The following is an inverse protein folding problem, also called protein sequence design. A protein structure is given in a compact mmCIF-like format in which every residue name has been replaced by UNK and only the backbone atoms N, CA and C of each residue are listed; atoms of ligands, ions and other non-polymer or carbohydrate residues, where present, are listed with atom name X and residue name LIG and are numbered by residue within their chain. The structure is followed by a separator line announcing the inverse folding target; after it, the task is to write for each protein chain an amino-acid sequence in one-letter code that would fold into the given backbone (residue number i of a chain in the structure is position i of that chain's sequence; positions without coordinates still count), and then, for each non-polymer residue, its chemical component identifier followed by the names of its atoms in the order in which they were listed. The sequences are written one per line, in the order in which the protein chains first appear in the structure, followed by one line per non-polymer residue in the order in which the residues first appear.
data_IF_559158108765
#
_entry.id   IF_559158108765
#
_cell.length_a   1.000
_cell.length_b   1.000
_cell.length_c   1.000
_cell.angle_alpha   90.00
_cell.angle_beta   90.00
_cell.angle_gamma   90.00
#
_symmetry.space_group_name_H-M   'P 1'
#
loop_
_entity.id
_entity.type
_entity.pdbx_description
1 polymer ?
#
# COMPACT_ATOMS: atom_id res chain seq x y z
N UNK A 1 -55.20 1.70 51.99
CA UNK A 1 -56.06 1.51 53.59
C UNK A 1 -55.68 0.43 54.56
N UNK A 2 -54.51 0.18 55.28
CA UNK A 2 -54.66 -0.97 56.22
C UNK A 2 -53.27 -0.75 57.49
N UNK A 3 -54.20 -0.11 58.25
CA UNK A 3 -53.53 0.24 59.73
C UNK A 3 -53.04 -1.02 60.65
N UNK A 4 -51.83 -0.48 60.49
CA UNK A 4 -50.77 -1.71 61.38
C UNK A 4 -50.59 -0.58 62.86
N UNK A 5 -51.23 -1.43 63.61
CA UNK A 5 -51.38 -1.18 65.46
C UNK A 5 -49.61 -1.23 66.07
N UNK A 6 -49.10 -0.08 66.15
CA UNK A 6 -47.95 -0.64 66.98
C UNK A 6 -48.20 -0.74 68.16
N UNK A 7 -47.97 -1.95 68.99
CA UNK A 7 -47.10 -2.70 69.71
C UNK A 7 -46.58 -2.64 70.78
N UNK A 8 -45.90 -1.39 71.41
CA UNK A 8 -44.72 -1.41 72.39
C UNK A 8 -44.54 -2.58 73.11
N UNK A 9 -43.69 -3.46 73.00
CA UNK A 9 -42.65 -4.23 74.04
C UNK A 9 -41.16 -4.24 74.59
N UNK A 10 -41.57 -4.42 75.39
CA UNK A 10 -40.50 -3.81 76.31
C UNK A 10 -38.50 -4.31 76.11
N UNK A 11 -38.18 -3.66 76.40
CA UNK A 11 -36.38 -4.08 76.50
C UNK A 11 -36.32 -5.57 76.64
N UNK A 12 -35.92 -6.28 76.39
CA UNK A 12 -35.32 -7.64 76.33
C UNK A 12 -34.41 -8.05 75.62
N UNK A 13 -32.83 -8.12 75.91
CA UNK A 13 -31.67 -8.62 75.91
C UNK A 13 -31.51 -9.84 74.63
N UNK A 14 -31.78 -10.05 73.49
CA UNK A 14 -31.87 -11.22 72.86
C UNK A 14 -30.14 -10.91 72.21
N UNK A 15 -29.62 -12.03 73.48
CA UNK A 15 -28.43 -12.06 72.77
C UNK A 15 -29.18 -13.60 71.82
N UNK A 16 -28.82 -13.44 70.46
CA UNK A 16 -28.92 -14.54 69.64
C UNK A 16 -27.51 -15.46 69.84
N UNK A 17 -27.86 -16.54 70.59
CA UNK A 17 -26.90 -17.42 70.87
C UNK A 17 -26.53 -17.99 69.00
N UNK A 18 -25.34 -17.77 68.30
CA UNK A 18 -25.09 -18.02 67.27
C UNK A 18 -25.04 -19.78 66.94
N UNK A 19 -25.66 -20.48 67.90
CA UNK A 19 -25.49 -21.88 68.45
C UNK A 19 -26.38 -23.22 67.27
N UNK A 20 -27.55 -22.94 66.55
CA UNK A 20 -28.90 -23.35 66.16
C UNK A 20 -28.74 -23.46 64.64
N UNK A 21 -28.22 -22.94 63.66
CA UNK A 21 -28.69 -22.67 62.82
C UNK A 21 -27.78 -24.01 61.68
N UNK A 22 -26.75 -24.75 62.44
CA UNK A 22 -25.58 -25.43 61.79
C UNK A 22 -26.44 -26.91 62.41
N UNK A 23 -26.77 -27.00 63.13
CA UNK A 23 -27.34 -28.59 63.59
C UNK A 23 -28.00 -29.71 63.08
N UNK A 24 -27.88 -29.26 61.59
CA UNK A 24 -28.47 -30.36 60.61
C UNK A 24 -27.43 -31.42 60.02
N UNK A 25 -26.33 -30.85 59.80
CA UNK A 25 -25.09 -31.46 59.49
C UNK A 25 -24.58 -32.77 60.09
N UNK A 26 -25.09 -33.90 60.02
CA UNK A 26 -23.77 -35.15 60.89
C UNK A 26 -22.32 -34.55 60.67
N UNK A 27 -21.55 -34.63 62.27
CA UNK A 27 -19.74 -34.73 62.15
C UNK A 27 -19.18 -35.52 60.61
N UNK A 28 -19.54 -36.25 59.98
CA UNK A 28 -19.01 -36.72 58.62
C UNK A 28 -19.27 -35.04 57.41
N UNK A 29 -20.59 -35.36 57.67
CA UNK A 29 -20.77 -33.81 56.45
C UNK A 29 -19.77 -32.48 56.90
N UNK A 30 -19.83 -31.94 58.19
CA UNK A 30 -19.13 -30.63 58.51
C UNK A 30 -17.91 -31.28 57.94
N UNK A 31 -17.31 -32.66 58.45
CA UNK A 31 -15.50 -32.13 57.80
C UNK A 31 -15.39 -32.33 56.12
N UNK A 32 -16.38 -32.89 55.25
CA UNK A 32 -16.43 -32.54 54.09
C UNK A 32 -16.83 -31.63 53.16
N UNK A 33 -17.61 -30.63 54.19
CA UNK A 33 -17.86 -29.24 53.71
C UNK A 33 -16.81 -28.54 54.23
N UNK A 34 -15.71 -28.36 55.17
CA UNK A 34 -14.50 -27.82 55.77
C UNK A 34 -13.40 -28.25 54.60
N UNK A 35 -13.47 -29.68 54.33
CA UNK A 35 -12.43 -29.85 53.08
C UNK A 35 -12.83 -29.07 52.09
N UNK A 36 -13.72 -28.64 51.13
CA UNK A 36 -14.53 -28.79 50.50
C UNK A 36 -14.31 -27.20 50.35
N UNK A 37 -14.09 -26.36 50.87
CA UNK A 37 -13.79 -25.15 51.84
C UNK A 37 -12.13 -24.39 51.61
N UNK A 38 -11.72 -25.56 52.43
CA UNK A 38 -10.39 -25.60 52.39
C UNK A 38 -9.59 -25.55 50.82
N UNK A 39 -10.19 -26.96 49.89
CA UNK A 39 -9.61 -27.17 48.58
C UNK A 39 -9.85 -25.76 47.86
N UNK A 40 -10.98 -25.07 47.92
CA UNK A 40 -11.46 -23.84 47.09
C UNK A 40 -10.77 -23.05 47.62
N UNK A 41 -10.48 -22.44 48.23
CA UNK A 41 -9.71 -21.40 48.97
C UNK A 41 -7.86 -21.72 48.91
N UNK A 42 -7.72 -23.22 48.86
CA UNK A 42 -6.15 -23.47 48.34
C UNK A 42 -6.01 -23.23 46.42
N UNK A 43 -7.12 -23.75 46.08
CA UNK A 43 -7.71 -23.10 44.05
C UNK A 43 -7.31 -21.29 43.91
N UNK A 44 -7.68 -20.50 45.03
CA UNK A 44 -7.97 -19.21 44.63
C UNK A 44 -6.30 -18.89 45.44
N UNK A 45 -6.01 -19.07 46.03
CA UNK A 45 -4.50 -18.76 46.52
C UNK A 45 -3.47 -19.17 45.44
N UNK A 46 -3.71 -20.19 45.11
CA UNK A 46 -2.76 -20.70 44.02
C UNK A 46 -2.81 -20.11 42.69
N UNK A 47 -4.08 -19.28 42.00
CA UNK A 47 -4.29 -18.83 41.10
C UNK A 47 -4.12 -17.22 41.89
N UNK A 48 -4.10 -17.11 42.87
CA UNK A 48 -3.31 -15.52 43.21
C UNK A 48 -2.24 -15.34 43.32
N UNK A 49 -1.39 -16.44 43.31
CA UNK A 49 0.00 -16.20 43.62
C UNK A 49 0.52 -16.26 41.83
N UNK A 50 -0.13 -17.17 41.06
CA UNK A 50 0.01 -17.17 39.52
C UNK A 50 -0.43 -15.65 38.89
N UNK A 51 -1.18 -14.99 39.53
CA UNK A 51 -1.43 -13.63 38.70
C UNK A 51 -0.61 -13.02 39.52
N UNK A 52 -0.10 -13.17 40.60
CA UNK A 52 0.97 -12.13 40.87
C UNK A 52 2.21 -12.29 40.25
N UNK A 53 2.54 -13.23 40.03
CA UNK A 53 3.61 -13.80 38.70
C UNK A 53 3.42 -13.30 37.51
N UNK A 54 2.34 -13.77 37.19
CA UNK A 54 2.75 -12.76 35.69
C UNK A 54 2.71 -11.25 36.15
N UNK A 55 1.92 -10.43 36.77
CA UNK A 55 1.74 -9.36 36.51
C UNK A 55 3.26 -8.80 37.14
N UNK A 56 4.10 -9.46 38.12
CA UNK A 56 5.40 -8.76 38.16
C UNK A 56 6.55 -9.51 37.53
N UNK A 57 6.76 -10.65 37.27
CA UNK A 57 7.74 -11.22 36.27
C UNK A 57 7.62 -11.25 34.59
N UNK A 58 6.14 -11.65 33.96
CA UNK A 58 6.17 -11.09 32.32
C UNK A 58 5.16 -10.26 32.58
N UNK A 59 5.18 -9.18 33.56
CA UNK A 59 4.45 -7.92 32.65
C UNK A 59 4.55 -7.49 31.18
N UNK A 60 5.88 -6.92 31.34
CA UNK A 60 6.44 -7.02 30.04
C UNK A 60 6.36 -7.55 28.76
N UNK A 61 6.59 -8.77 28.96
CA UNK A 61 6.19 -9.79 27.90
C UNK A 61 4.65 -9.84 27.29
N UNK A 62 3.36 -9.66 28.32
CA UNK A 62 2.29 -9.62 28.03
C UNK A 62 1.92 -8.27 27.81
N UNK A 63 2.57 -7.52 28.27
CA UNK A 63 2.17 -5.89 27.89
C UNK A 63 2.76 -5.70 26.25
N UNK A 64 3.95 -6.09 25.84
CA UNK A 64 4.66 -6.28 24.57
C UNK A 64 3.49 -7.18 23.31
N UNK A 65 3.24 -7.88 23.94
CA UNK A 65 2.50 -9.06 22.89
C UNK A 65 0.92 -8.41 23.27
N UNK A 66 0.25 -7.88 23.76
CA UNK A 66 -1.54 -7.09 24.10
C UNK A 66 -1.14 -6.03 22.99
N UNK A 67 -0.05 -5.41 23.21
CA UNK A 67 0.74 -3.92 22.06
C UNK A 67 0.95 -4.59 20.90
N UNK A 68 1.46 -5.56 20.41
CA UNK A 68 1.18 -6.41 19.36
C UNK A 68 -0.23 -6.46 18.55
N UNK A 69 -0.95 -6.89 19.71
CA UNK A 69 -2.06 -7.34 18.98
C UNK A 69 -3.27 -6.04 18.76
N UNK A 70 -3.16 -5.03 19.75
CA UNK A 70 -4.08 -3.86 19.58
C UNK A 70 -3.21 -2.92 18.73
N UNK A 71 -1.80 -3.00 18.21
CA UNK A 71 -1.35 -1.76 17.60
C UNK A 71 -2.09 -2.05 16.23
N UNK A 72 -2.51 -0.91 15.25
CA UNK A 72 -2.54 -1.29 14.13
C UNK A 72 -1.74 -0.28 12.89
N UNK A 73 -1.22 -1.04 12.29
CA UNK A 73 -0.22 -0.38 11.73
C UNK A 73 -0.75 0.00 10.59
N UNK A 74 -0.97 1.53 10.11
CA UNK A 74 -0.80 2.11 8.81
C UNK A 74 0.04 3.08 7.97
N UNK A 75 0.33 2.13 6.80
CA UNK A 75 1.29 2.90 6.19
C UNK A 75 1.02 4.48 5.40
N UNK A 76 1.75 5.65 5.88
CA UNK A 76 1.76 6.24 4.91
C UNK A 76 2.87 6.44 3.51
N UNK A 77 2.26 6.27 2.40
CA UNK A 77 3.22 5.98 1.17
C UNK A 77 4.05 7.53 0.94
N UNK A 78 5.28 7.43 0.83
CA UNK A 78 6.48 8.06 0.38
C UNK A 78 5.87 8.73 -1.29
N UNK A 79 6.20 10.49 -1.28
CA UNK A 79 5.94 10.60 -2.36
C UNK A 79 7.04 10.37 -3.33
N UNK A 80 6.97 9.50 -4.52
CA UNK A 80 8.48 9.05 -5.36
C UNK A 80 8.48 10.05 -6.07
N UNK A 81 10.09 9.77 -6.08
CA UNK A 81 10.71 11.19 -6.51
C UNK A 81 10.44 11.66 -8.06
N UNK A 82 10.88 12.63 -8.83
CA UNK A 82 10.61 13.14 -10.42
C UNK A 82 11.40 12.50 -10.84
N UNK A 83 11.56 12.43 -11.95
CA UNK A 83 12.43 11.69 -13.61
C UNK A 83 12.08 13.21 -14.11
N UNK A 84 13.23 14.10 -14.65
CA UNK A 84 13.45 15.09 -15.02
C UNK A 84 14.30 14.85 -16.12
N UNK A 85 14.53 15.81 -16.82
CA UNK A 85 15.23 15.73 -18.36
C UNK A 85 16.58 17.00 -17.85
N UNK A 86 17.82 16.99 -18.62
CA UNK A 86 18.64 17.89 -18.47
C UNK A 86 18.33 19.21 -18.51
N UNK A 87 17.25 19.65 -18.69
CA UNK A 87 16.44 21.42 -18.80
C UNK A 87 16.06 21.35 -17.37
N UNK A 88 15.18 20.12 -16.79
CA UNK A 88 14.58 20.01 -15.60
C UNK A 88 12.97 20.30 -16.18
N UNK A 89 12.84 19.79 -17.07
CA UNK A 89 11.29 19.47 -17.64
C UNK A 89 10.87 18.14 -16.76
N UNK A 90 9.54 17.80 -16.55
CA UNK A 90 9.43 16.87 -15.69
C UNK A 90 8.83 15.75 -17.00
N UNK A 91 9.38 14.30 -16.91
CA UNK A 91 9.06 13.17 -17.67
C UNK A 91 8.18 12.74 -16.92
N UNK A 92 8.52 12.33 -15.61
CA UNK A 92 7.60 11.91 -14.86
C UNK A 92 7.04 12.24 -13.78
N UNK A 93 6.52 12.64 -13.12
CA UNK A 93 5.66 13.38 -11.31
C UNK A 93 4.96 11.82 -11.09
N UNK A 94 4.19 12.79 -9.62
CA UNK A 94 3.30 12.36 -9.02
C UNK A 94 1.69 12.68 -8.87
N UNK A 95 0.86 12.50 -9.31
CA UNK A 95 -0.37 13.20 -9.16
C UNK A 95 -1.13 12.50 -7.68
N UNK A 96 -1.59 13.48 -6.83
CA UNK A 96 -2.33 13.29 -5.73
C UNK A 96 -3.33 13.25 -5.83
N UNK A 97 -4.24 11.54 -5.25
CA UNK A 97 -5.26 10.97 -5.27
C UNK A 97 -5.28 10.23 -4.05
N UNK A 98 -6.83 9.63 -3.74
CA UNK A 98 -7.14 8.99 -2.87
C UNK A 98 -7.39 7.72 -2.99
N UNK A 99 -7.21 6.92 -1.57
CA UNK A 99 -7.87 5.52 -1.59
C UNK A 99 -8.72 5.51 -0.56
N UNK A 100 -10.07 5.04 -1.32
CA UNK A 100 -10.85 5.00 -0.61
C UNK A 100 -11.36 3.52 -0.28
N UNK A 101 -11.15 3.23 1.79
CA UNK A 101 -11.74 2.31 2.10
C UNK A 101 -12.53 2.05 3.20
N UNK A 102 -12.94 1.01 4.01
CA UNK A 102 -14.01 0.66 4.38
C UNK A 102 -13.63 -0.52 5.65
N UNK A 103 -13.92 0.34 7.16
CA UNK A 103 -13.75 -0.67 8.01
C UNK A 103 -15.38 -1.44 8.20
N UNK A 104 -15.69 -2.56 8.11
CA UNK A 104 -17.03 -2.90 8.52
C UNK A 104 -17.38 -3.13 10.02
N UNK A 105 -16.66 -3.07 10.94
CA UNK A 105 -16.97 -3.12 12.61
C UNK A 105 -17.28 -2.10 12.48
N UNK A 106 -16.94 -0.49 12.16
CA UNK A 106 -17.13 0.61 12.35
C UNK A 106 -17.87 1.14 11.91
N UNK A 107 -19.04 0.81 10.37
CA UNK A 107 -20.14 1.48 9.82
C UNK A 107 -20.93 1.14 10.97
N UNK A 108 -21.68 2.45 11.08
CA UNK A 108 -23.36 2.77 11.83
C UNK A 108 -24.40 2.01 11.04
N UNK A 109 -24.26 2.78 9.74
CA UNK A 109 -25.53 3.24 8.94
C UNK A 109 -24.92 2.54 7.20
N UNK A 110 -25.09 1.01 7.24
CA UNK A 110 -24.37 0.48 5.88
C UNK A 110 -25.39 1.32 4.80
N UNK A 111 -26.52 1.23 4.72
CA UNK A 111 -27.39 1.84 3.57
C UNK A 111 -26.80 3.30 3.33
N UNK A 112 -26.90 4.00 4.00
CA UNK A 112 -26.19 5.66 3.95
C UNK A 112 -24.74 5.40 3.34
N UNK A 113 -23.49 4.77 3.77
CA UNK A 113 -22.26 4.34 3.11
C UNK A 113 -22.17 4.02 1.96
N UNK A 114 -23.51 2.71 1.65
CA UNK A 114 -23.32 2.16 -0.17
C UNK A 114 -23.82 3.41 -0.57
N UNK A 115 -24.94 3.74 -0.53
CA UNK A 115 -25.71 4.80 -1.07
C UNK A 115 -24.49 5.89 -1.51
N UNK A 116 -23.53 7.01 -0.48
CA UNK A 116 -22.95 7.49 -0.95
C UNK A 116 -21.83 6.94 -1.59
N UNK A 117 -20.74 6.30 -1.55
CA UNK A 117 -19.97 5.61 -1.96
C UNK A 117 -20.09 5.38 -3.26
N UNK A 118 -21.26 4.40 -3.67
CA UNK A 118 -21.58 4.63 -5.00
C UNK A 118 -21.95 5.45 -5.95
N UNK A 119 -22.88 6.30 -5.79
CA UNK A 119 -23.21 7.68 -6.34
C UNK A 119 -21.51 8.48 -6.32
N UNK A 120 -20.45 8.74 -5.00
CA UNK A 120 -19.70 9.80 -5.43
C UNK A 120 -18.55 8.83 -6.31
N UNK A 121 -18.43 7.38 -5.94
CA UNK A 121 -17.58 6.69 -6.49
C UNK A 121 -17.74 6.62 -8.36
N UNK A 122 -19.00 6.31 -8.58
CA UNK A 122 -19.44 5.80 -10.08
C UNK A 122 -19.05 4.57 -10.06
N UNK A 123 -19.66 3.95 -8.67
CA UNK A 123 -19.57 2.46 -8.67
C UNK A 123 -20.78 1.68 -8.84
N UNK A 124 -21.15 0.50 -9.30
CA UNK A 124 -21.97 -0.59 -8.97
C UNK A 124 -22.28 -0.52 -7.84
N UNK A 125 -24.03 -0.54 -7.17
CA UNK A 125 -24.59 -0.81 -5.92
C UNK A 125 -23.75 -2.07 -5.37
N UNK A 126 -23.88 -2.76 -5.98
CA UNK A 126 -24.02 -4.54 -5.66
C UNK A 126 -22.54 -4.35 -5.59
N UNK A 127 -21.77 -4.00 -6.24
CA UNK A 127 -19.98 -4.04 -6.15
C UNK A 127 -19.67 -3.35 -4.70
N UNK A 128 -20.29 -2.14 -4.36
CA UNK A 128 -19.98 -1.22 -3.22
C UNK A 128 -20.67 -2.51 -1.94
N UNK A 129 -21.88 -2.79 -2.13
CA UNK A 129 -22.26 -3.87 -0.46
C UNK A 129 -21.13 -4.47 -0.70
N UNK A 130 -20.87 -5.56 -1.63
CA UNK A 130 -20.35 -6.22 -1.52
C UNK A 130 -18.87 -6.52 -0.59
N UNK A 131 -18.27 -5.36 -1.25
CA UNK A 131 -17.06 -4.96 -0.45
C UNK A 131 -17.32 -4.33 0.94
N UNK A 132 -18.47 -3.34 1.03
CA UNK A 132 -18.93 -2.98 2.65
C UNK A 132 -19.08 -3.91 3.44
N UNK A 133 -19.63 -5.32 2.87
CA UNK A 133 -20.34 -5.80 3.80
C UNK A 133 -19.12 -7.33 3.80
N UNK A 134 -18.42 -6.82 3.74
CA UNK A 134 -17.36 -8.31 3.94
C UNK A 134 -16.41 -7.46 5.00
N UNK A 135 -16.89 -8.77 5.98
CA UNK A 135 -16.26 -8.99 7.60
C UNK A 135 -14.72 -8.67 7.69
N UNK A 136 -13.29 -8.15 7.46
CA UNK A 136 -12.46 -7.74 7.03
C UNK A 136 -11.81 -6.95 8.19
N UNK A 137 -10.84 -6.38 8.50
CA UNK A 137 -10.10 -5.71 9.01
C UNK A 137 -10.32 -4.13 8.48
N UNK A 138 -10.05 -4.25 7.08
CA UNK A 138 -10.17 -3.12 5.92
C UNK A 138 -10.35 -4.53 4.93
N UNK A 139 -11.41 -3.07 3.89
CA UNK A 139 -11.49 -3.25 2.50
C UNK A 139 -11.53 -2.03 1.71
N UNK A 140 -10.52 -1.98 1.01
CA UNK A 140 -10.25 -0.96 -0.61
C UNK A 140 -11.80 -1.79 -1.20
N UNK A 141 -12.48 0.08 -1.20
CA UNK A 141 -13.54 0.12 -1.92
C UNK A 141 -12.95 0.40 -3.66
N UNK A 142 -12.12 1.53 -3.73
CA UNK A 142 -11.75 2.54 -4.54
C UNK A 142 -10.25 3.47 -4.82
N UNK A 143 -9.53 2.82 -5.56
CA UNK A 143 -7.84 3.49 -5.67
C UNK A 143 -7.42 4.44 -6.70
N UNK A 144 -6.70 5.25 -6.61
CA UNK A 144 -6.86 6.31 -7.72
C UNK A 144 -8.15 6.97 -7.43
N UNK A 145 -8.69 7.61 -6.84
CA UNK A 145 -9.35 8.80 -6.52
C UNK A 145 -9.05 9.71 -6.64
N UNK A 146 -9.72 10.80 -7.58
CA UNK A 146 -9.78 12.00 -7.96
C UNK A 146 -9.46 12.60 -6.20
N UNK A 147 -8.96 13.90 -5.88
CA UNK A 147 -8.62 14.33 -4.99
C UNK A 147 -9.37 15.21 -4.51
N UNK A 148 -10.81 15.72 -5.39
CA UNK A 148 -11.88 16.38 -5.12
C UNK A 148 -12.66 15.45 -4.78
N UNK A 149 -13.01 14.31 -5.05
CA UNK A 149 -14.35 13.31 -5.21
C UNK A 149 -13.52 12.78 -3.34
N UNK A 150 -12.47 12.57 -3.07
CA UNK A 150 -12.11 12.09 -1.75
C UNK A 150 -12.27 12.93 -0.68
N UNK A 151 -12.36 14.35 -0.90
CA UNK A 151 -12.53 15.31 -0.27
C UNK A 151 -13.92 15.64 0.03
N UNK A 152 -14.70 15.52 -0.91
CA UNK A 152 -16.21 15.27 -0.95
C UNK A 152 -16.58 14.08 -0.38
N UNK A 153 -16.30 13.39 -0.20
CA UNK A 153 -16.51 11.98 0.79
C UNK A 153 -16.55 12.62 1.73
N UNK A 154 -15.21 13.05 2.49
CA UNK A 154 -14.55 13.15 3.23
C UNK A 154 -15.78 14.21 4.53
N UNK A 155 -16.23 14.86 3.60
CA UNK A 155 -17.51 16.17 4.16
C UNK A 155 -18.53 15.34 4.73
N UNK A 156 -18.95 14.24 4.06
CA UNK A 156 -20.00 13.03 4.68
C UNK A 156 -19.69 12.79 6.62
N UNK A 157 -18.52 12.69 7.03
CA UNK A 157 -18.31 12.39 7.80
C UNK A 157 -18.82 11.01 8.73
N UNK A 158 -18.95 9.65 7.29
CA UNK A 158 -19.42 8.32 7.37
C UNK A 158 -18.56 8.24 8.46
N UNK A 159 -19.16 7.18 9.60
CA UNK A 159 -17.99 6.52 10.44
C UNK A 159 -18.27 5.01 9.37
N UNK A 160 -16.40 4.45 9.86
CA UNK A 160 -16.12 3.29 9.38
C UNK A 160 -15.91 3.65 8.01
N UNK A 161 -15.58 4.67 7.33
CA UNK A 161 -15.10 5.20 5.93
C UNK A 161 -13.78 5.84 6.16
N UNK A 162 -12.54 5.53 5.62
CA UNK A 162 -11.38 5.89 5.70
C UNK A 162 -10.84 6.29 4.24
N UNK A 163 -10.32 7.69 4.05
CA UNK A 163 -9.83 8.17 2.74
C UNK A 163 -8.76 8.52 3.19
N UNK A 164 -7.64 7.72 2.51
CA UNK A 164 -6.27 7.82 2.81
C UNK A 164 -5.79 8.92 1.22
N UNK A 165 -4.71 9.54 1.74
CA UNK A 165 -4.14 9.99 0.79
C UNK A 165 -3.19 9.17 -0.05
N UNK A 166 -2.58 9.25 -1.31
CA UNK A 166 -2.04 8.32 -2.11
C UNK A 166 -1.55 9.03 -3.59
N UNK A 167 -0.88 8.57 -3.76
CA UNK A 167 0.17 9.12 -5.28
C UNK A 167 -0.15 7.46 -6.57
N UNK A 168 -0.29 8.52 -7.61
CA UNK A 168 -0.67 7.86 -8.70
C UNK A 168 0.62 8.52 -9.69
N UNK A 169 1.55 7.30 -10.25
CA UNK A 169 2.25 7.92 -11.03
C UNK A 169 1.87 8.60 -12.68
N UNK A 170 2.53 9.27 -12.36
CA UNK A 170 1.75 9.78 -14.21
C UNK A 170 3.50 10.74 -15.21
N UNK A 171 3.47 10.28 -16.58
CA UNK A 171 3.58 10.55 -17.51
C UNK A 171 3.64 11.40 -18.25
N UNK A 172 3.90 12.67 -18.12
CA UNK A 172 2.71 14.29 -18.89
C UNK A 172 3.16 13.96 -20.44
N UNK A 173 4.12 13.02 -20.91
CA UNK A 173 4.36 12.91 -22.23
C UNK A 173 3.86 11.57 -22.90
N UNK A 174 2.95 10.81 -22.23
CA UNK A 174 2.56 9.59 -22.66
C UNK A 174 3.68 8.57 -23.03
N UNK A 175 4.08 8.77 -24.56
CA UNK A 175 4.81 7.73 -25.15
C UNK A 175 6.03 7.68 -24.97
N UNK A 176 6.97 9.44 -24.51
CA UNK A 176 8.20 9.61 -25.32
C UNK A 176 8.68 8.73 -24.24
N UNK A 177 9.79 8.34 -24.96
CA UNK A 177 10.95 7.50 -24.16
C UNK A 177 10.71 6.11 -23.41
N UNK A 178 9.53 5.77 -23.65
CA UNK A 178 9.10 4.82 -22.76
C UNK A 178 9.30 3.57 -22.59
N UNK A 179 10.64 3.42 -23.72
CA UNK A 179 11.42 2.14 -23.03
C UNK A 179 12.31 2.67 -22.15
N UNK A 180 12.70 3.61 -22.35
CA UNK A 180 13.81 4.19 -21.09
C UNK A 180 13.20 4.32 -19.80
N UNK A 181 12.46 5.55 -19.62
CA UNK A 181 11.44 5.37 -18.24
C UNK A 181 11.19 4.50 -17.62
N UNK A 182 9.91 3.49 -18.59
CA UNK A 182 9.51 2.54 -17.95
C UNK A 182 8.46 2.79 -16.76
N UNK A 183 7.86 2.06 -16.07
CA UNK A 183 6.55 2.75 -15.25
C UNK A 183 7.10 1.94 -13.99
N UNK A 184 5.78 2.32 -13.17
CA UNK A 184 5.95 1.83 -11.85
C UNK A 184 4.34 0.80 -11.91
N UNK A 185 4.70 0.05 -11.09
CA UNK A 185 3.36 -0.90 -10.82
C UNK A 185 2.29 -0.43 -9.66
N UNK A 186 1.30 -1.02 -9.25
CA UNK A 186 0.31 -0.68 -8.11
C UNK A 186 0.84 0.07 -6.93
N UNK A 187 1.71 -0.76 -6.68
CA UNK A 187 2.29 -0.22 -5.06
C UNK A 187 3.82 1.10 -5.39
N UNK A 188 3.65 1.39 -6.47
CA UNK A 188 4.63 2.06 -6.72
C UNK A 188 6.06 1.91 -6.62
N UNK A 189 6.32 0.65 -7.03
CA UNK A 189 7.97 0.54 -7.14
C UNK A 189 8.14 0.45 -8.63
N UNK A 190 8.51 0.64 -9.08
CA UNK A 190 9.64 0.46 -10.65
C UNK A 190 9.63 -1.20 -11.31
N UNK A 191 9.43 -1.17 -12.14
CA UNK A 191 9.04 -2.46 -12.84
C UNK A 191 9.94 -2.49 -13.68
N UNK A 192 10.10 -0.96 -14.78
CA UNK A 192 11.04 -1.83 -15.88
C UNK A 192 12.05 0.32 -16.26
N UNK A 193 13.11 0.08 -17.05
CA UNK A 193 13.62 1.08 -17.09
C UNK A 193 14.14 1.67 -16.13
N UNK A 194 14.33 3.08 -16.25
CA UNK A 194 15.05 4.15 -15.42
C UNK A 194 14.02 4.06 -13.22
N UNK A 195 12.76 3.72 -13.98
CA UNK A 195 12.10 3.56 -12.85
C UNK A 195 12.30 2.29 -11.87
N UNK A 196 12.65 1.55 -12.15
CA UNK A 196 13.13 0.37 -11.79
C UNK A 196 14.61 0.02 -11.54
N UNK A 197 15.32 1.04 -12.64
CA UNK A 197 16.73 0.90 -12.35
C UNK A 197 16.91 2.00 -11.15
N UNK A 198 16.63 3.03 -10.52
CA UNK A 198 16.73 3.87 -9.70
C UNK A 198 15.21 3.84 -8.51
N UNK A 199 14.85 2.64 -8.57
CA UNK A 199 13.63 2.56 -7.34
C UNK A 199 14.09 2.40 -6.05
N UNK A 200 15.46 2.28 -6.06
CA UNK A 200 15.58 2.93 -3.99
C UNK A 200 15.70 4.01 -4.38
N UNK A 201 16.07 5.42 -5.24
CA UNK A 201 16.15 6.56 -5.04
C UNK A 201 14.83 7.31 -5.11
N UNK A 202 14.17 6.64 -5.96
CA UNK A 202 13.08 7.30 -6.05
C UNK A 202 12.05 7.03 -5.31
N UNK A 203 11.85 5.43 -4.61
CA UNK A 203 11.17 5.41 -3.86
C UNK A 203 10.97 6.05 -2.20
N UNK A 204 11.57 6.52 -2.21
CA UNK A 204 11.72 6.69 -0.65
C UNK A 204 11.17 6.01 0.21
N UNK A 205 11.16 6.30 1.38
CA UNK A 205 10.56 5.65 2.60
C UNK A 205 9.41 6.00 3.23
N UNK A 206 8.56 4.89 3.42
CA UNK A 206 7.20 4.98 4.00
C UNK A 206 7.25 5.38 5.04
N UNK A 207 6.18 6.37 5.60
CA UNK A 207 6.03 6.08 6.63
C UNK A 207 5.09 5.24 7.65
N UNK A 208 4.73 5.80 8.54
CA UNK A 208 3.91 4.16 9.64
C UNK A 208 2.74 5.73 10.41
N UNK A 209 1.81 5.19 11.05
CA UNK A 209 0.48 5.33 12.01
C UNK A 209 0.50 4.44 12.51
N UNK A 210 0.85 4.37 13.76
CA UNK A 210 0.62 3.28 15.04
C UNK A 210 -0.55 3.60 16.03
N UNK A 211 -1.90 2.97 15.46
CA UNK A 211 -2.91 3.41 16.44
C UNK A 211 -3.42 2.25 16.91
N UNK A 212 -4.03 2.06 18.60
CA UNK A 212 -4.70 1.31 19.36
C UNK A 212 -6.06 1.31 19.31
N UNK A 213 -6.37 -0.23 18.63
CA UNK A 213 -7.40 -1.01 18.75
C UNK A 213 -7.88 -1.99 19.74
N UNK A 214 -9.26 -1.97 19.70
CA UNK A 214 -9.33 -2.77 21.10
C UNK A 214 -9.32 -4.24 20.21
N UNK A 215 -10.26 -5.11 21.28
CA UNK A 215 -10.44 -6.40 20.84
C UNK A 215 -11.56 -6.77 19.66
N UNK A 216 -12.31 -5.78 19.43
CA UNK A 216 -12.55 -5.89 17.94
C UNK A 216 -12.15 -5.21 16.85
N UNK A 217 -11.29 -4.66 16.96
CA UNK A 217 -10.17 -3.73 15.73
C UNK A 217 -11.08 -2.59 15.79
N UNK A 218 -11.48 -1.60 16.57
CA UNK A 218 -12.23 -0.30 16.96
C UNK A 218 -11.05 0.52 17.28
N UNK A 219 -10.83 1.32 16.39
CA UNK A 219 -9.57 2.41 16.93
C UNK A 219 -10.18 3.24 17.99
N UNK A 220 -9.64 2.92 19.24
CA UNK A 220 -9.74 3.52 20.66
C UNK A 220 -9.76 5.13 20.78
N UNK A 221 -10.88 5.66 20.58
CA UNK A 221 -10.88 7.42 20.58
C UNK A 221 -10.01 8.05 21.77
N UNK A 222 -9.08 9.07 21.06
CA UNK A 222 -7.71 9.63 22.19
C UNK A 222 -6.68 8.44 22.69
N UNK A 223 -6.27 7.53 22.10
CA UNK A 223 -5.07 6.59 22.03
C UNK A 223 -4.09 7.35 21.43
N UNK A 224 -3.09 7.91 22.04
CA UNK A 224 -1.82 8.01 21.35
C UNK A 224 -1.62 7.46 20.48
N UNK A 225 -1.64 8.69 19.08
CA UNK A 225 -0.96 7.67 17.48
C UNK A 225 0.70 8.21 17.76
N UNK A 226 1.13 7.24 17.51
CA UNK A 226 2.30 7.27 17.03
C UNK A 226 2.59 7.64 15.69
N UNK A 227 3.23 8.49 15.11
CA UNK A 227 3.49 8.80 13.33
C UNK A 227 4.64 8.77 13.42
N UNK A 228 5.09 8.29 12.46
CA UNK A 228 6.96 8.03 11.84
C UNK A 228 6.21 9.09 10.40
N UNK A 229 6.49 10.09 10.43
CA UNK A 229 6.70 10.24 8.95
C UNK A 229 6.94 9.83 7.98
N UNK A 230 6.73 9.83 6.05
CA UNK A 230 7.30 9.50 5.34
C UNK A 230 8.69 9.81 4.87
N UNK A 231 9.63 9.84 4.33
CA UNK A 231 10.59 10.42 4.01
C UNK A 231 10.49 10.37 2.24
N UNK A 232 10.53 11.57 1.73
CA UNK A 232 10.26 11.47 -0.21
C UNK A 232 11.09 11.10 -0.63
N UNK A 233 11.08 10.76 -2.35
CA UNK A 233 11.88 9.68 -2.87
C UNK A 233 12.37 11.22 -3.58
N UNK A 234 13.98 10.72 -3.90
CA UNK A 234 15.06 11.95 -4.83
C UNK A 234 14.62 11.80 -6.09
N UNK A 235 15.20 12.80 -6.89
CA UNK A 235 14.43 13.50 -7.50
C UNK A 235 15.61 13.14 -8.72
N UNK A 236 15.41 12.31 -10.12
CA UNK A 236 16.25 11.99 -10.46
C UNK A 236 16.39 12.85 -12.24
N UNK A 237 17.65 13.43 -12.33
CA UNK A 237 17.82 14.20 -13.00
C UNK A 237 18.30 13.21 -14.38
N UNK A 238 18.02 13.49 -15.72
CA UNK A 238 18.75 12.24 -16.56
C UNK A 238 19.36 13.62 -17.80
N UNK A 239 19.87 12.47 -18.62
CA UNK A 239 20.58 13.63 -19.78
C UNK A 239 20.05 13.95 -20.64
N UNK A 240 18.46 12.92 -20.75
CA UNK A 240 17.58 13.33 -22.10
C UNK A 240 17.22 14.68 -22.33
N UNK A 241 17.05 15.10 -23.59
CA UNK A 241 16.72 15.98 -24.04
C UNK A 241 15.31 16.15 -24.56
N UNK A 242 13.95 16.82 -23.84
CA UNK A 242 12.65 16.39 -24.11
C UNK A 242 12.78 16.80 -25.50
N UNK A 243 13.10 18.09 -26.42
CA UNK A 243 12.84 18.58 -27.52
C UNK A 243 14.25 17.62 -28.76
N UNK A 244 15.03 17.23 -28.37
CA UNK A 244 15.48 16.48 -29.02
C UNK A 244 14.74 14.79 -29.36
N UNK A 245 14.66 14.58 -28.31
CA UNK A 245 13.72 13.35 -27.93
C UNK A 245 12.04 13.33 -28.77
N UNK A 246 11.79 13.96 -28.57
CA UNK A 246 10.48 14.16 -29.78
C UNK A 246 10.38 14.06 -30.97
N UNK A 247 11.77 14.81 -31.57
CA UNK A 247 12.34 15.30 -32.80
C UNK A 247 12.51 13.91 -33.09
N UNK A 248 13.39 12.77 -32.46
CA UNK A 248 14.01 11.82 -33.16
C UNK A 248 12.62 10.64 -32.87
N UNK A 249 11.99 10.91 -31.80
CA UNK A 249 10.63 10.05 -32.29
C UNK A 249 9.96 10.10 -33.23
N UNK A 250 9.93 11.45 -33.60
CA UNK A 250 8.94 11.72 -34.41
C UNK A 250 9.40 11.82 -36.13
N UNK A 251 10.80 11.62 -36.41
CA UNK A 251 11.69 11.13 -37.40
C UNK A 251 11.41 9.30 -37.49
N UNK A 252 11.91 8.90 -36.46
CA UNK A 252 12.16 7.33 -36.12
C UNK A 252 10.56 6.84 -36.60
N UNK A 253 8.95 7.55 -36.43
CA UNK A 253 7.80 7.23 -37.07
C UNK A 253 7.73 7.23 -38.20
N UNK A 254 8.03 8.79 -38.63
CA UNK A 254 7.79 8.91 -40.49
C UNK A 254 9.30 8.08 -41.03
N UNK A 255 10.51 7.83 -40.70
CA UNK A 255 10.73 6.40 -41.52
C UNK A 255 10.22 5.26 -40.85
N UNK A 256 9.28 4.60 -40.07
CA UNK A 256 9.29 3.56 -39.98
C UNK A 256 7.94 3.57 -40.78
N UNK A 257 7.02 4.44 -40.70
CA UNK A 257 6.07 4.36 -41.87
C UNK A 257 6.44 4.38 -43.89
N UNK A 258 7.44 5.31 -43.61
CA UNK A 258 7.92 5.82 -45.03
C UNK A 258 8.51 4.66 -45.73
N UNK A 259 8.88 3.40 -44.84
CA UNK A 259 9.86 2.31 -45.44
C UNK A 259 9.51 0.91 -44.81
N UNK A 260 7.94 1.10 -44.63
CA UNK A 260 6.96 -0.48 -43.36
C UNK A 260 7.93 -1.22 -43.08
N UNK A 261 9.17 -0.31 -42.37
CA UNK A 261 9.56 -1.10 -40.91
C UNK A 261 8.58 -1.56 -40.34
N UNK A 262 9.46 -2.81 -39.93
CA UNK A 262 8.74 -3.21 -38.11
C UNK A 262 9.49 -1.98 -37.06
N UNK A 263 10.45 -1.50 -37.09
CA UNK A 263 10.65 -0.84 -35.77
C UNK A 263 12.16 0.14 -36.40
N UNK A 264 11.88 1.22 -35.73
CA UNK A 264 12.90 1.97 -35.72
C UNK A 264 13.65 2.68 -34.54
N UNK A 265 14.88 2.72 -34.58
CA UNK A 265 15.71 2.84 -33.32
C UNK A 265 16.40 4.22 -33.33
N UNK A 266 16.58 5.44 -32.96
CA UNK A 266 17.77 6.52 -32.99
C UNK A 266 18.04 6.85 -31.71
N UNK A 267 19.45 6.82 -31.40
CA UNK A 267 20.30 7.18 -30.59
C UNK A 267 21.25 8.57 -30.91
N UNK A 268 21.32 9.63 -30.15
CA UNK A 268 21.63 10.74 -30.17
C UNK A 268 22.47 11.32 -28.99
N UNK A 269 23.42 10.75 -29.18
CA UNK A 269 24.67 11.43 -27.93
C UNK A 269 25.71 12.38 -28.06
N UNK A 270 25.99 12.80 -26.97
CA UNK A 270 27.39 13.81 -27.31
C UNK A 270 28.74 13.04 -27.08
N UNK A 271 29.30 13.29 -28.15
CA UNK A 271 30.79 12.69 -28.33
C UNK A 271 31.65 12.82 -26.84
N UNK A 272 31.75 13.93 -27.21
CA UNK A 272 32.35 14.65 -26.05
C UNK A 272 32.22 14.05 -24.12
N UNK A 273 31.19 13.83 -23.80
CA UNK A 273 31.08 12.78 -22.72
C UNK A 273 30.49 11.81 -22.42
N UNK A 274 30.04 11.32 -23.79
CA UNK A 274 28.89 9.74 -24.10
C UNK A 274 27.43 10.25 -23.31
N UNK A 275 27.08 11.44 -22.94
CA UNK A 275 25.93 11.34 -22.53
C UNK A 275 24.96 11.36 -23.54
N UNK A 276 23.73 10.67 -23.21
CA UNK A 276 22.55 9.90 -23.96
C UNK A 276 21.48 11.17 -24.40
N UNK A 277 21.73 12.14 -24.70
CA UNK A 277 20.04 13.24 -25.56
C UNK A 277 19.13 12.28 -25.99
N UNK A 278 19.01 11.54 -26.36
CA UNK A 278 18.06 10.74 -26.94
C UNK A 278 18.01 9.56 -27.24
N UNK A 279 17.10 8.41 -26.67
CA UNK A 279 16.52 7.23 -27.19
C UNK A 279 15.80 6.64 -27.54
N UNK A 280 15.18 7.07 -28.84
CA UNK A 280 13.79 6.77 -29.31
C UNK A 280 13.73 4.96 -29.79
N UNK A 281 12.84 4.15 -29.41
CA UNK A 281 12.34 3.18 -29.86
C UNK A 281 10.82 2.64 -30.60
N UNK A 282 11.02 3.41 -31.85
CA UNK A 282 9.18 3.51 -32.16
C UNK A 282 8.86 1.35 -32.59
N UNK A 283 7.38 1.38 -32.55
CA UNK A 283 6.87 2.10 -31.78
C UNK A 283 6.78 2.10 -30.27
N UNK A 284 6.84 3.19 -29.77
CA UNK A 284 6.76 3.49 -28.33
C UNK A 284 5.21 2.91 -27.89
N UNK A 285 5.25 3.00 -26.82
CA UNK A 285 3.97 2.42 -25.77
C UNK A 285 3.34 3.42 -24.61
N UNK A 286 2.44 3.45 -24.17
CA UNK A 286 1.85 4.82 -23.11
C UNK A 286 2.07 4.31 -21.72
N UNK A 287 3.05 5.19 -21.27
CA UNK A 287 3.64 4.89 -19.97
C UNK A 287 2.19 4.76 -18.60
N UNK A 288 1.30 5.81 -19.27
CA UNK A 288 0.31 5.75 -17.99
C UNK A 288 -0.92 4.45 -18.26
N UNK A 289 -0.76 3.58 -19.50
CA UNK A 289 -2.02 2.50 -19.89
C UNK A 289 -0.72 1.27 -20.34
N UNK A 290 0.60 0.96 -19.39
CA UNK A 290 1.31 -0.12 -20.13
C UNK A 290 1.15 -1.15 -19.93
N UNK A 291 -0.06 -1.78 -19.37
CA UNK A 291 -0.46 -2.88 -19.73
C UNK A 291 -1.97 -3.26 -20.92
N UNK A 292 -2.27 -2.22 -21.65
CA UNK A 292 -2.79 -2.02 -23.31
C UNK A 292 -1.57 -2.08 -24.09
N UNK A 293 -1.66 -3.31 -25.08
CA UNK A 293 -1.31 -3.48 -26.46
C UNK A 293 -1.44 -2.37 -27.06
N UNK A 294 -0.33 -1.32 -27.54
CA UNK A 294 -0.36 -0.34 -28.81
C UNK A 294 -0.76 -0.89 -30.03
N UNK A 295 -0.74 -1.90 -30.36
CA UNK A 295 -0.76 -2.78 -31.64
C UNK A 295 -2.42 -4.11 -31.30
N UNK A 296 -2.89 -3.79 -32.51
CA UNK A 296 -3.36 -5.51 -33.03
C UNK A 296 -2.71 -6.22 -33.17
N UNK A 297 -2.47 -7.45 -32.17
CA UNK A 297 -1.98 -8.76 -32.26
C UNK A 297 -2.41 -9.95 -33.64
N UNK A 298 -1.81 -10.24 -34.75
CA UNK A 298 -1.84 -10.81 -35.73
C UNK A 298 -2.66 -12.42 -35.11
N UNK A 299 -2.91 -13.43 -35.79
CA UNK A 299 -3.35 -14.62 -35.68
C UNK A 299 -2.57 -15.53 -35.09
N UNK A 300 -0.51 -15.08 -35.25
CA UNK A 300 0.12 -16.51 -34.42
C UNK A 300 0.15 -15.72 -33.33
N UNK A 301 0.58 -14.59 -33.25
CA UNK A 301 0.68 -13.37 -31.81
C UNK A 301 -0.81 -13.63 -31.10
N UNK A 302 -1.82 -13.73 -31.47
CA UNK A 302 -2.95 -14.14 -30.12
C UNK A 302 -2.86 -15.60 -29.59
N UNK A 303 -1.92 -16.51 -30.21
CA UNK A 303 -2.23 -17.57 -29.43
C UNK A 303 -1.08 -17.35 -28.48
N UNK A 304 -0.29 -16.00 -28.62
CA UNK A 304 1.07 -16.31 -27.26
C UNK A 304 0.20 -15.66 -26.16
N UNK A 305 0.66 -15.83 -24.66
CA UNK A 305 0.45 -15.38 -23.51
C UNK A 305 0.88 -13.62 -23.85
N UNK A 306 -0.15 -13.22 -23.16
CA UNK A 306 -0.30 -11.30 -23.06
C UNK A 306 0.78 -10.83 -21.84
N UNK A 307 1.18 -11.84 -21.38
CA UNK A 307 2.64 -11.55 -21.09
C UNK A 307 3.58 -11.19 -21.65
N UNK A 308 4.20 -12.35 -23.04
CA UNK A 308 4.59 -12.62 -23.58
C UNK A 308 4.85 -11.10 -24.56
N UNK A 309 3.49 -10.64 -25.03
CA UNK A 309 3.70 -9.75 -25.95
C UNK A 309 3.58 -8.50 -25.29
N UNK A 310 3.47 -7.89 -24.33
CA UNK A 310 3.39 -7.08 -23.48
C UNK A 310 4.89 -6.90 -22.78
N UNK A 311 6.24 -7.89 -22.70
CA UNK A 311 7.21 -8.02 -22.64
C UNK A 311 8.15 -7.61 -24.24
N UNK A 312 7.70 -8.30 -24.93
CA UNK A 312 8.24 -7.66 -26.19
C UNK A 312 7.95 -6.22 -26.87
N UNK A 313 6.85 -5.58 -26.31
CA UNK A 313 6.28 -4.23 -26.32
C UNK A 313 7.05 -3.14 -25.34
N UNK A 314 7.76 -3.77 -24.72
CA UNK A 314 8.14 -3.19 -22.81
C UNK A 314 9.78 -2.97 -23.70
N UNK A 315 10.12 -3.66 -24.69
CA UNK A 315 11.52 -4.27 -24.68
C UNK A 315 12.13 -3.48 -25.60
N UNK A 316 12.97 -2.04 -24.50
CA UNK A 316 14.03 -1.26 -25.33
C UNK A 316 15.47 -2.40 -26.20
N UNK A 317 15.05 -1.82 -28.10
CA UNK A 317 16.30 -2.59 -28.91
C UNK A 317 17.25 -1.98 -28.84
N UNK A 318 17.29 -0.88 -28.50
CA UNK A 318 18.88 -0.16 -28.52
C UNK A 318 20.02 -0.83 -27.29
N UNK A 319 19.08 -1.48 -26.08
CA UNK A 319 19.53 -1.60 -25.34
C UNK A 319 19.66 -3.61 -25.18
N UNK A 320 18.96 -4.37 -25.72
CA UNK A 320 18.60 -5.65 -25.59
C UNK A 320 19.11 -6.39 -26.58
N UNK A 321 18.78 -5.36 -27.79
CA UNK A 321 19.63 -6.29 -29.05
C UNK A 321 20.22 -6.33 -29.41
N UNK A 322 20.56 -7.69 -30.29
CA UNK A 322 22.29 -7.47 -30.85
C UNK A 322 21.80 -7.49 -32.66
N UNK A 323 22.55 -6.75 -33.35
CA UNK A 323 22.81 -6.68 -35.30
C UNK A 323 23.91 -6.80 -35.54
N UNK A 324 23.81 -7.60 -36.72
CA UNK A 324 25.14 -7.25 -37.76
C UNK A 324 25.45 -5.58 -38.06
N UNK A 325 26.44 -5.42 -37.31
CA UNK A 325 26.97 -3.66 -37.82
C UNK A 325 27.08 -3.41 -38.85
N UNK A 326 27.65 -4.46 -40.10
CA UNK A 326 28.07 -4.33 -41.33
C UNK A 326 28.96 -3.35 -41.59
N UNK A 327 28.83 -2.17 -42.90
CA UNK A 327 29.70 -0.69 -42.61
C UNK A 327 30.03 0.13 -41.73
N UNK A 328 28.94 0.32 -40.61
CA UNK A 328 29.22 1.06 -39.58
C UNK A 328 30.60 0.61 -38.37
N UNK A 329 31.10 -0.79 -38.77
CA UNK A 329 32.16 -1.60 -37.95
C UNK A 329 33.12 -0.97 -38.43
N UNK A 330 32.96 -0.37 -39.73
CA UNK A 330 34.69 0.52 -40.66
C UNK A 330 35.12 1.60 -39.64
N UNK A 331 34.07 2.41 -39.03
CA UNK A 331 34.69 3.18 -38.36
C UNK A 331 35.83 2.65 -37.06
N UNK A 332 35.13 1.39 -36.75
CA UNK A 332 35.95 0.94 -35.49
C UNK A 332 37.47 0.49 -36.10
N UNK A 333 37.29 -0.69 -37.24
CA UNK A 333 38.44 -0.40 -37.83
C UNK A 333 39.47 0.23 -38.28
N UNK A 334 39.07 1.04 -38.67
CA UNK A 334 40.11 2.78 -38.89
C UNK A 334 40.79 3.07 -38.00
N UNK A 335 39.67 3.18 -36.70
CA UNK A 335 40.15 3.81 -35.30
C UNK A 335 41.40 3.04 -34.85
N UNK A 336 41.14 1.62 -35.15
CA UNK A 336 42.33 0.40 -34.56
C UNK A 336 43.56 0.83 -35.31
N UNK A 337 43.07 0.65 -37.00
CA UNK A 337 44.50 0.76 -37.68
C UNK A 337 45.32 2.55 -37.67
N UNK A 338 44.75 3.45 -37.16
CA UNK A 338 45.19 4.32 -37.10
C UNK A 338 45.84 4.51 -35.40
N UNK A 339 45.76 3.94 -34.73
CA UNK A 339 46.65 3.74 -33.33
C UNK A 339 47.48 2.71 -33.95
N UNK A 340 47.53 1.60 -34.35
CA UNK A 340 48.70 0.76 -35.36
C UNK A 340 50.07 1.67 -36.07
N UNK A 341 49.66 2.78 -36.82
CA UNK A 341 50.41 3.46 -37.16
C UNK A 341 50.68 4.40 -35.91
N UNK A 342 50.27 5.21 -35.17
CA UNK A 342 51.38 5.89 -34.13
C UNK A 342 52.22 5.23 -33.93
N UNK A 343 52.19 3.84 -34.07
CA UNK A 343 53.53 2.89 -32.67
C UNK A 343 54.36 2.19 -33.73
N UNK A 344 54.36 3.22 -35.41
CA UNK A 344 55.74 2.87 -35.97
C UNK A 344 55.83 4.33 -36.52
#
# INVERSE_FOLDING_TARGET
MLLIKCRRLKRGYLIMKADDTFGWLGTGHRKKLVFMIAAVLLVCILESVRLGVIMTTKSEYYMQKADELHQRERRIKAKRGRILDRNGEILAANEVVCTVSVIHSQIEDEDKVIKVLAGELDMDVEEVTKKAKKVSSMEYIKTNVAKDIGDAIREYDLPGVKIDEDYKRVYPYNELASKVLGFTGADNQGILGLEAKYDTYLSGTNGQILTLSDAGGIEIKGSREDRVLPVDGQDLYTTLDVNIQEYAMQLAWETMVKKEAKRVSIIVMRPDNGEILAMANVPEYNLNSPYELNYEPDEEEAQKDKMDLLNNMWRNFCINDTYEPGSIFKTCLLYTSDAADDLI
#
